data_IF_043786171589
#
_entry.id   IF_043786171589
#
_cell.length_a   1.000
_cell.length_b   1.000
_cell.length_c   1.000
_cell.angle_alpha   90.00
_cell.angle_beta   90.00
_cell.angle_gamma   90.00
#
_symmetry.space_group_name_H-M   'P 1'
#
loop_
_entity.id
_entity.type
_entity.pdbx_description
1 polymer ?
#
# COMPACT_ATOMS: atom_id res chain seq x y z
N UNK A 1 -59.82 15.60 0.23
CA UNK A 1 -59.25 16.97 -0.15
C UNK A 1 -58.21 16.66 -0.89
N UNK A 2 -57.88 17.44 -1.91
CA UNK A 2 -57.83 17.13 -3.11
C UNK A 2 -56.19 17.39 -3.63
N UNK A 3 -55.45 16.57 -4.39
CA UNK A 3 -54.00 16.32 -4.95
C UNK A 3 -53.81 17.16 -5.67
N UNK A 4 -54.13 18.26 -5.76
CA UNK A 4 -53.78 19.00 -6.97
C UNK A 4 -53.31 20.50 -6.53
N UNK A 5 -52.59 20.34 -5.32
CA UNK A 5 -51.60 21.36 -4.62
C UNK A 5 -50.01 21.31 -5.07
N UNK A 6 -49.96 20.10 -5.44
CA UNK A 6 -48.73 19.63 -5.71
C UNK A 6 -47.88 19.90 -7.24
N UNK A 7 -48.34 20.37 -7.91
CA UNK A 7 -47.89 21.33 -9.39
C UNK A 7 -47.87 22.86 -9.82
N UNK A 8 -47.51 23.64 -8.85
CA UNK A 8 -48.05 25.05 -8.66
C UNK A 8 -46.18 26.21 -8.41
N UNK A 9 -45.65 24.90 -7.90
CA UNK A 9 -43.97 25.73 -7.75
C UNK A 9 -42.96 24.84 -8.83
N UNK A 10 -43.41 25.07 -10.06
CA UNK A 10 -42.16 24.39 -10.74
C UNK A 10 -42.60 25.73 -12.46
N UNK A 11 -42.61 26.69 -12.01
CA UNK A 11 -42.17 27.64 -13.41
C UNK A 11 -41.54 28.76 -12.46
N UNK A 12 -40.61 29.14 -12.06
CA UNK A 12 -40.16 30.70 -12.23
C UNK A 12 -38.73 30.47 -11.18
N UNK A 13 -37.40 30.17 -11.82
CA UNK A 13 -37.04 31.19 -12.96
C UNK A 13 -35.56 30.92 -13.49
N UNK A 14 -35.91 31.29 -14.49
CA UNK A 14 -34.31 31.08 -15.50
C UNK A 14 -33.06 31.95 -14.98
N UNK A 15 -32.06 31.71 -15.34
CA UNK A 15 -30.90 32.31 -15.05
C UNK A 15 -30.45 33.48 -14.07
N UNK A 16 -28.97 33.08 -13.68
CA UNK A 16 -27.87 34.29 -13.61
C UNK A 16 -26.19 33.45 -13.27
N UNK A 17 -25.83 33.37 -14.60
CA UNK A 17 -23.96 33.11 -14.74
C UNK A 17 -23.53 34.78 -14.41
N UNK A 18 -22.89 34.44 -13.52
CA UNK A 18 -22.27 35.99 -13.34
C UNK A 18 -20.54 35.20 -12.95
N UNK A 19 -19.59 35.22 -14.11
CA UNK A 19 -18.40 35.17 -13.72
C UNK A 19 -17.52 36.48 -13.09
N UNK A 20 -16.74 35.70 -11.77
CA UNK A 20 -15.97 36.41 -10.47
C UNK A 20 -14.58 35.95 -10.82
N UNK A 21 -13.22 36.14 -11.82
CA UNK A 21 -12.04 36.64 -11.26
C UNK A 21 -11.59 37.03 -10.63
N UNK A 22 -10.33 36.56 -10.00
CA UNK A 22 -9.38 37.17 -9.64
C UNK A 22 -9.34 38.39 -7.75
N UNK A 23 -8.36 38.38 -7.64
CA UNK A 23 -6.79 37.72 -7.37
C UNK A 23 -6.33 37.32 -6.16
N UNK A 24 -4.87 36.73 -6.07
CA UNK A 24 -3.61 36.67 -5.14
C UNK A 24 -3.46 37.91 -4.56
N UNK A 25 -4.02 37.88 -3.24
CA UNK A 25 -3.44 38.91 -2.56
C UNK A 25 -2.39 38.00 -1.35
N UNK A 26 -1.69 38.35 -1.72
CA UNK A 26 0.07 38.62 -0.84
C UNK A 26 -0.52 39.05 0.61
N UNK A 27 -0.47 38.07 1.86
CA UNK A 27 -0.04 39.16 3.03
C UNK A 27 0.80 38.33 4.19
N UNK A 28 1.96 38.27 4.20
CA UNK A 28 3.01 38.14 4.71
C UNK A 28 2.18 38.15 5.93
N UNK A 29 1.97 37.09 7.26
CA UNK A 29 2.44 37.04 8.44
C UNK A 29 3.47 36.48 8.64
N UNK A 30 4.50 37.00 9.55
CA UNK A 30 6.25 36.54 9.49
C UNK A 30 5.84 35.53 11.22
N UNK A 31 6.13 34.07 11.02
CA UNK A 31 6.40 33.37 11.91
C UNK A 31 8.26 33.05 11.37
N UNK A 32 9.21 32.62 12.25
CA UNK A 32 10.29 32.35 11.59
C UNK A 32 10.53 30.82 11.29
N UNK A 33 10.81 30.67 10.09
CA UNK A 33 11.18 29.04 10.05
C UNK A 33 12.47 29.02 9.46
N UNK A 34 13.50 27.86 9.93
CA UNK A 34 14.67 27.95 9.87
C UNK A 34 15.53 27.13 8.41
N UNK A 35 16.06 28.20 8.48
CA UNK A 35 17.55 28.50 7.39
C UNK A 35 18.08 26.96 6.87
N UNK A 36 17.59 26.35 5.19
CA UNK A 36 18.47 25.04 5.08
C UNK A 36 17.94 24.80 4.04
N UNK A 37 17.63 25.63 2.56
CA UNK A 37 18.14 25.32 1.76
C UNK A 37 19.41 24.65 0.87
N UNK A 38 19.91 24.04 0.01
CA UNK A 38 21.07 23.83 -0.85
C UNK A 38 20.20 23.00 -1.45
N UNK A 39 20.04 24.24 -3.07
CA UNK A 39 20.16 23.75 -4.21
C UNK A 39 21.22 23.15 -5.03
N UNK A 40 20.86 22.05 -5.48
CA UNK A 40 21.82 21.60 -6.21
C UNK A 40 21.34 21.68 -7.88
N UNK A 41 22.00 22.50 -8.32
CA UNK A 41 22.21 22.77 -10.01
C UNK A 41 22.39 22.13 -10.23
N UNK A 42 21.41 21.04 -11.05
CA UNK A 42 22.10 20.25 -12.20
C UNK A 42 21.90 20.27 -13.37
N UNK A 43 22.57 21.00 -14.51
CA UNK A 43 22.95 21.26 -15.92
C UNK A 43 22.42 19.48 -16.35
N UNK A 44 21.39 19.86 -17.64
CA UNK A 44 21.31 18.80 -18.01
C UNK A 44 20.18 18.74 -19.40
N UNK A 45 20.57 19.28 -20.81
CA UNK A 45 19.51 19.57 -21.99
C UNK A 45 19.04 17.97 -22.04
N UNK A 46 17.79 17.95 -21.60
CA UNK A 46 17.14 17.36 -23.23
C UNK A 46 15.34 17.51 -22.57
N UNK A 47 14.29 17.37 -23.71
CA UNK A 47 13.09 17.53 -23.34
C UNK A 47 12.51 16.10 -23.44
N UNK A 48 12.19 15.35 -22.36
CA UNK A 48 11.44 14.37 -22.12
C UNK A 48 10.70 14.54 -20.95
N UNK A 49 9.46 14.33 -21.52
CA UNK A 49 7.70 14.48 -20.76
C UNK A 49 7.90 13.99 -19.23
N UNK A 50 8.76 14.62 -18.25
CA UNK A 50 8.41 14.04 -16.83
C UNK A 50 7.61 14.48 -16.19
N UNK A 51 6.50 13.15 -16.11
CA UNK A 51 5.56 13.25 -15.03
C UNK A 51 6.15 12.90 -13.80
N UNK A 52 5.96 14.42 -12.95
CA UNK A 52 6.97 14.35 -11.96
C UNK A 52 5.49 13.36 -10.79
N UNK A 53 6.09 12.54 -10.52
CA UNK A 53 5.60 11.57 -9.58
C UNK A 53 6.30 12.13 -8.34
N UNK A 54 5.17 12.75 -7.90
CA UNK A 54 5.52 13.36 -6.19
C UNK A 54 5.98 11.56 -5.04
N UNK A 55 7.61 11.63 -5.25
CA UNK A 55 7.45 10.46 -4.38
C UNK A 55 7.71 11.04 -3.13
N UNK A 56 6.57 10.54 -2.17
CA UNK A 56 6.01 10.92 -0.76
C UNK A 56 7.51 9.99 -0.04
N UNK A 57 7.48 10.51 1.19
CA UNK A 57 8.60 10.09 2.15
C UNK A 57 8.08 8.45 3.03
N UNK A 58 7.25 7.90 2.11
CA UNK A 58 6.71 6.29 2.68
C UNK A 58 7.68 5.35 1.79
N UNK A 59 8.52 5.47 1.51
CA UNK A 59 9.65 4.38 0.96
C UNK A 59 10.14 3.82 1.80
N UNK A 60 10.06 2.74 2.01
CA UNK A 60 10.85 0.96 2.35
C UNK A 60 11.97 1.37 2.69
N UNK A 61 12.28 1.40 3.29
CA UNK A 61 14.18 1.24 4.14
C UNK A 61 15.22 0.40 3.23
N UNK A 62 14.67 -0.31 2.67
CA UNK A 62 14.79 -2.02 1.92
C UNK A 62 14.92 -1.94 0.63
N UNK A 63 14.30 -0.13 -0.38
CA UNK A 63 14.23 -0.38 -1.46
C UNK A 63 15.85 0.05 -1.77
N UNK A 64 16.14 -0.57 -3.04
CA UNK A 64 17.50 -0.42 -3.78
C UNK A 64 16.54 0.61 -4.56
N UNK A 65 17.65 1.72 -4.64
CA UNK A 65 16.91 2.89 -5.62
C UNK A 65 17.31 3.07 -6.69
N UNK A 66 16.60 3.20 -7.75
CA UNK A 66 16.18 2.81 -9.11
C UNK A 66 15.32 3.28 -9.89
N UNK A 67 14.81 4.57 -9.60
CA UNK A 67 13.26 4.87 -10.60
C UNK A 67 12.20 3.99 -10.85
N UNK A 68 11.55 3.32 -9.95
CA UNK A 68 10.23 2.34 -10.30
C UNK A 68 9.89 1.25 -8.79
N UNK A 69 9.96 1.98 -7.97
CA UNK A 69 10.76 1.58 -6.72
C UNK A 69 9.27 0.77 -5.98
N UNK A 70 8.13 1.53 -6.41
CA UNK A 70 6.66 0.48 -5.72
C UNK A 70 6.65 -0.45 -6.69
N UNK A 71 6.88 -0.12 -7.74
CA UNK A 71 6.48 -1.71 -8.48
C UNK A 71 7.37 -2.59 -8.06
N UNK A 72 8.49 -2.11 -7.59
CA UNK A 72 9.83 -3.27 -7.14
C UNK A 72 9.28 -4.52 -6.15
N UNK A 73 8.70 -3.08 -5.10
CA UNK A 73 8.36 -4.13 -3.68
C UNK A 73 7.16 -4.87 -4.06
N UNK A 74 6.01 -4.60 -5.00
CA UNK A 74 4.96 -5.23 -5.30
C UNK A 74 5.05 -6.78 -5.98
N UNK A 75 6.40 -6.38 -6.81
CA UNK A 75 6.46 -7.29 -7.73
C UNK A 75 7.16 -8.60 -6.72
N UNK A 76 8.35 -7.71 -5.74
CA UNK A 76 8.98 -8.88 -4.95
C UNK A 76 7.94 -9.54 -3.47
N UNK A 77 6.90 -8.90 -3.46
CA UNK A 77 5.94 -9.60 -2.89
C UNK A 77 5.48 -10.58 -3.53
N UNK A 78 4.97 -10.24 -4.37
CA UNK A 78 4.06 -11.06 -5.54
C UNK A 78 5.34 -12.53 -5.84
N UNK A 79 6.50 -12.25 -5.93
CA UNK A 79 7.80 -13.23 -6.09
C UNK A 79 7.49 -14.34 -4.52
N UNK A 80 7.83 -13.75 -3.69
CA UNK A 80 7.78 -14.46 -2.09
C UNK A 80 6.29 -14.99 -2.47
N UNK A 81 5.22 -14.63 -2.40
CA UNK A 81 4.15 -15.62 -2.67
C UNK A 81 4.11 -16.56 -3.74
N UNK A 82 5.36 -16.44 -4.91
CA UNK A 82 5.03 -17.25 -5.69
C UNK A 82 5.99 -18.40 -5.47
N UNK A 83 7.17 -18.10 -4.25
CA UNK A 83 7.97 -19.08 -3.95
C UNK A 83 6.89 -19.87 -2.92
N UNK A 84 6.38 -19.04 -1.89
CA UNK A 84 5.80 -19.43 -1.09
C UNK A 84 4.29 -20.42 -1.36
N UNK A 85 3.65 -20.66 -2.33
CA UNK A 85 2.98 -21.74 -2.60
C UNK A 85 3.27 -22.56 -3.64
N UNK A 86 4.56 -22.62 -4.06
CA UNK A 86 5.55 -23.75 -4.30
C UNK A 86 5.63 -24.89 -3.31
N UNK A 87 5.67 -24.58 -1.65
CA UNK A 87 5.73 -25.36 -0.76
C UNK A 87 4.39 -26.38 -0.74
N UNK A 88 5.08 -27.68 -1.15
CA UNK A 88 3.44 -28.43 -0.69
C UNK A 88 2.54 -28.43 0.38
N UNK A 89 1.36 -28.71 -0.01
CA UNK A 89 0.20 -28.02 0.67
C UNK A 89 0.00 -26.57 1.05
N UNK A 90 0.30 -25.87 0.44
CA UNK A 90 0.50 -24.61 0.66
C UNK A 90 -1.06 -24.36 -0.52
N UNK A 91 -1.79 -23.80 -0.46
CA UNK A 91 -3.19 -23.62 -1.49
C UNK A 91 -3.20 -22.04 -1.86
N UNK A 92 -2.96 -21.54 -1.29
CA UNK A 92 -3.01 -19.77 -1.59
C UNK A 92 -1.40 -18.82 -0.41
N UNK A 93 -1.08 -18.14 -1.18
CA UNK A 93 0.11 -17.25 -0.24
C UNK A 93 -0.32 -15.35 -0.88
N UNK A 94 -0.52 -15.33 0.11
CA UNK A 94 -0.34 -13.65 0.04
C UNK A 94 0.80 -12.25 0.53
N UNK A 95 1.35 -12.32 0.25
CA UNK A 95 2.62 -11.16 0.82
C UNK A 95 2.42 -9.50 1.05
N UNK A 96 2.73 -8.86 2.18
CA UNK A 96 2.70 -7.57 1.88
C UNK A 96 4.41 -7.10 2.89
N UNK A 97 4.70 -6.10 2.24
CA UNK A 97 6.31 -6.05 2.28
C UNK A 97 5.79 -4.45 3.31
N UNK A 98 6.48 -4.25 4.29
CA UNK A 98 7.18 -2.97 4.78
C UNK A 98 7.93 -3.02 5.52
N UNK A 99 8.88 -2.00 4.89
CA UNK A 99 10.11 -1.89 6.11
C UNK A 99 11.08 -2.96 5.91
N UNK A 100 11.68 -3.65 6.46
CA UNK A 100 12.73 -4.92 6.36
C UNK A 100 11.47 -6.19 6.80
N UNK A 101 10.55 -5.72 7.02
CA UNK A 101 9.91 -7.03 7.45
C UNK A 101 9.15 -7.44 6.08
N UNK A 102 8.80 -8.87 5.76
CA UNK A 102 7.82 -9.25 4.91
C UNK A 102 6.77 -9.95 5.46
N UNK A 103 5.49 -9.77 5.90
CA UNK A 103 4.55 -10.83 6.33
C UNK A 103 3.76 -11.41 5.37
N UNK A 104 4.23 -12.40 5.24
CA UNK A 104 3.17 -13.93 4.81
C UNK A 104 2.15 -14.42 5.05
N UNK A 105 1.06 -14.34 4.55
CA UNK A 105 0.05 -15.07 4.76
C UNK A 105 0.01 -16.18 4.25
N UNK A 106 -0.85 -17.39 4.65
CA UNK A 106 -0.94 -18.90 4.03
C UNK A 106 -2.36 -19.37 4.19
N UNK A 107 -2.58 -19.82 3.22
CA UNK A 107 -3.79 -21.00 3.34
C UNK A 107 -3.16 -22.32 2.36
N UNK A 108 -3.30 -23.40 3.59
CA UNK A 108 -2.74 -24.01 3.44
C UNK A 108 -4.49 -25.31 2.65
N UNK A 109 -3.73 -26.73 2.07
CA UNK A 109 -5.22 -27.29 1.73
C UNK A 109 -5.64 -28.48 2.64
N UNK A 110 -7.07 -28.70 2.47
CA UNK A 110 -8.15 -29.40 3.03
C UNK A 110 -7.42 -30.56 3.74
N UNK A 111 -5.92 -31.11 2.92
CA UNK A 111 -5.30 -32.53 4.02
C UNK A 111 -4.56 -31.67 4.96
N UNK A 112 -4.14 -31.14 5.45
CA UNK A 112 -3.37 -30.42 6.38
C UNK A 112 -4.67 -30.85 7.69
N UNK A 113 -4.51 -31.70 8.85
CA UNK A 113 -5.53 -31.52 9.75
C UNK A 113 -5.10 -31.56 11.07
N UNK A 114 -3.25 -31.68 10.87
CA UNK A 114 -2.57 -31.66 12.15
C UNK A 114 -1.69 -30.08 12.46
N UNK A 115 -1.92 -29.42 13.61
CA UNK A 115 -1.02 -28.65 14.26
C UNK A 115 0.25 -28.59 13.93
N UNK A 116 0.90 -29.49 14.26
CA UNK A 116 2.49 -29.91 14.27
C UNK A 116 2.41 -29.72 12.27
N UNK A 117 1.50 -30.76 11.93
CA UNK A 117 2.20 -30.23 10.10
C UNK A 117 2.19 -28.64 9.76
N UNK A 118 0.46 -28.06 10.07
CA UNK A 118 0.99 -26.81 9.45
C UNK A 118 1.81 -25.97 9.94
N UNK A 119 2.45 -25.93 10.93
CA UNK A 119 3.62 -25.50 11.70
C UNK A 119 4.91 -25.83 11.09
N UNK A 120 4.99 -26.98 10.72
CA UNK A 120 6.13 -27.31 9.70
C UNK A 120 6.17 -26.91 8.47
N UNK A 121 4.80 -26.56 7.85
CA UNK A 121 4.62 -26.27 6.24
C UNK A 121 5.28 -24.33 6.40
N UNK A 122 4.46 -23.74 7.38
CA UNK A 122 4.55 -22.36 7.72
C UNK A 122 6.60 -22.41 7.62
N UNK A 123 6.76 -23.01 8.54
CA UNK A 123 8.83 -23.02 8.99
C UNK A 123 9.34 -23.30 7.65
N UNK A 124 8.55 -24.34 6.29
CA UNK A 124 9.38 -24.61 5.40
C UNK A 124 8.96 -23.67 4.73
N UNK A 125 8.07 -22.62 4.55
CA UNK A 125 7.87 -21.48 3.63
C UNK A 125 8.53 -20.40 4.37
N UNK A 126 8.84 -19.91 5.57
CA UNK A 126 9.51 -19.00 6.34
C UNK A 126 10.61 -19.60 4.90
N UNK A 127 11.92 -20.57 5.56
CA UNK A 127 13.04 -20.68 4.90
C UNK A 127 13.30 -20.53 3.57
N UNK A 128 12.63 -21.23 3.03
CA UNK A 128 12.48 -20.91 1.30
C UNK A 128 12.37 -19.54 0.93
N UNK A 129 11.42 -18.74 1.65
CA UNK A 129 11.40 -16.99 1.08
C UNK A 129 12.62 -16.62 1.57
N UNK A 130 12.91 -16.50 3.07
CA UNK A 130 14.59 -15.98 3.37
C UNK A 130 15.37 -16.18 2.87
N UNK A 131 15.58 -17.67 2.33
CA UNK A 131 17.17 -18.14 1.65
C UNK A 131 17.14 -17.32 0.21
N UNK A 132 15.39 -17.40 -0.42
CA UNK A 132 15.64 -16.34 -1.98
C UNK A 132 15.34 -14.87 -1.45
N UNK A 133 14.86 -14.03 -0.21
CA UNK A 133 15.04 -12.67 -0.13
C UNK A 133 15.65 -12.38 0.94
N UNK A 134 16.90 -12.82 1.17
CA UNK A 134 17.60 -12.42 2.57
C UNK A 134 17.45 -11.11 2.90
N UNK A 135 17.48 -10.11 2.64
CA UNK A 135 17.20 -8.87 2.71
C UNK A 135 15.73 -8.13 4.06
N UNK A 136 14.81 -9.26 3.73
CA UNK A 136 13.95 -9.62 4.31
C UNK A 136 13.73 -9.89 5.87
N UNK A 137 13.07 -9.64 6.91
CA UNK A 137 12.46 -10.72 7.91
C UNK A 137 11.72 -11.07 7.92
N UNK A 138 11.02 -12.17 7.30
CA UNK A 138 10.28 -13.10 6.89
C UNK A 138 9.59 -13.77 7.68
N UNK A 139 7.85 -13.35 8.15
CA UNK A 139 7.19 -13.78 9.29
C UNK A 139 5.96 -14.64 7.94
N UNK A 140 5.60 -15.90 8.92
CA UNK A 140 4.64 -16.67 8.08
C UNK A 140 3.96 -17.16 8.90
N UNK A 141 2.33 -16.95 8.39
CA UNK A 141 1.06 -17.33 9.37
C UNK A 141 0.18 -18.06 8.56
N UNK A 142 -0.58 -19.25 9.22
CA UNK A 142 -1.40 -19.60 8.71
C UNK A 142 -2.84 -20.20 8.82
N UNK A 143 -2.65 -18.58 9.97
CA UNK A 143 -4.05 -18.12 10.73
C UNK A 143 -4.77 -17.18 9.21
N UNK A 144 -6.33 -17.68 9.34
CA UNK A 144 -7.27 -17.45 8.09
C UNK A 144 -7.28 -15.78 8.41
N UNK A 145 -7.70 -15.43 9.38
CA UNK A 145 -8.04 -13.81 9.96
C UNK A 145 -6.58 -12.86 9.47
N UNK A 146 -5.24 -13.78 9.57
CA UNK A 146 -4.04 -12.88 9.26
C UNK A 146 -3.72 -12.96 7.71
N UNK A 147 -4.11 -14.11 7.01
CA UNK A 147 -4.34 -13.99 5.59
C UNK A 147 -5.22 -13.10 4.64
N UNK A 148 -6.25 -13.09 5.15
CA UNK A 148 -7.19 -11.86 4.83
C UNK A 148 -6.80 -10.89 5.03
N UNK A 149 -6.33 -10.50 5.97
CA UNK A 149 -5.55 -9.22 6.50
C UNK A 149 -4.61 -8.69 5.50
N UNK A 150 -3.59 -9.65 5.18
CA UNK A 150 -2.49 -9.20 4.58
C UNK A 150 -2.93 -9.24 2.90
N UNK A 151 -3.79 -10.02 2.52
CA UNK A 151 -4.71 -9.89 1.48
C UNK A 151 -5.47 -8.34 1.20
N UNK A 152 -6.06 -8.09 1.73
CA UNK A 152 -7.01 -6.79 1.69
C UNK A 152 -6.06 -5.65 1.92
N UNK A 153 -4.60 -5.68 2.25
CA UNK A 153 -3.71 -4.48 2.27
C UNK A 153 -2.85 -4.20 0.81
N UNK A 154 -2.46 -6.02 0.46
CA UNK A 154 -2.04 -5.81 -0.66
C UNK A 154 -3.09 -5.67 -2.12
N UNK A 155 -4.10 -5.86 -2.23
CA UNK A 155 -5.05 -5.38 -2.95
C UNK A 155 -5.35 -3.86 -3.21
N UNK A 156 -5.45 -3.60 -1.50
CA UNK A 156 -5.45 -2.22 -1.71
C UNK A 156 -4.44 -1.40 -2.49
N UNK A 157 -3.06 -1.73 -2.02
CA UNK A 157 -2.17 -1.26 -1.97
C UNK A 157 -1.76 -1.63 -4.33
N UNK A 158 -2.25 -2.33 -4.36
CA UNK A 158 -2.21 -2.70 -6.01
C UNK A 158 -3.67 -1.90 -6.28
N UNK A 159 -4.50 -1.35 -6.04
CA UNK A 159 -5.36 -0.40 -6.45
C UNK A 159 -4.70 0.88 -6.30
N UNK A 160 -3.73 1.34 -5.77
CA UNK A 160 -3.19 2.29 -5.47
C UNK A 160 -3.09 3.26 -4.34
N UNK A 161 -4.00 2.72 -3.54
CA UNK A 161 -3.70 2.74 -1.83
C UNK A 161 -2.26 2.99 -1.08
N UNK A 162 -1.93 4.10 -0.86
CA UNK A 162 -0.88 4.50 -0.19
C UNK A 162 -0.57 3.51 0.99
N UNK A 163 0.58 2.49 1.26
CA UNK A 163 0.51 1.71 2.37
C UNK A 163 0.40 2.54 3.53
N UNK A 164 0.83 3.93 4.14
CA UNK A 164 0.60 4.03 5.47
C UNK A 164 -0.94 4.26 5.59
N UNK A 165 -1.79 4.62 4.73
CA UNK A 165 -3.52 4.14 5.03
C UNK A 165 -3.62 2.81 5.90
N UNK A 166 -2.59 2.11 5.65
CA UNK A 166 -2.68 0.63 6.59
C UNK A 166 -1.79 0.69 7.47
N UNK A 167 -1.29 1.66 8.36
CA UNK A 167 -0.65 1.76 9.63
C UNK A 167 -0.99 0.72 11.24
N UNK A 168 -2.35 1.34 10.86
CA UNK A 168 -3.25 0.34 12.03
C UNK A 168 -3.02 -1.52 11.64
N UNK A 169 -3.30 -1.62 10.60
CA UNK A 169 -3.18 -3.47 10.25
C UNK A 169 -1.72 -3.81 10.25
N UNK A 170 -0.90 -2.88 9.72
CA UNK A 170 0.51 -3.47 9.93
C UNK A 170 0.42 -3.69 11.64
N UNK A 171 1.03 -2.37 12.47
CA UNK A 171 0.64 -2.67 13.77
C UNK A 171 0.08 -3.92 14.02
N UNK A 172 -1.00 -4.37 13.82
CA UNK A 172 -1.45 -5.29 14.26
C UNK A 172 -1.32 -6.89 13.74
N UNK A 173 -0.67 -6.74 12.69
CA UNK A 173 -0.24 -8.05 11.92
C UNK A 173 1.28 -7.91 12.57
N UNK A 174 2.13 -7.04 12.85
CA UNK A 174 3.14 -7.14 14.15
C UNK A 174 2.88 -7.87 14.71
N UNK A 175 2.03 -7.50 15.98
CA UNK A 175 1.68 -8.08 17.16
C UNK A 175 0.85 -8.97 17.26
N UNK A 176 0.19 -9.77 16.02
CA UNK A 176 -0.44 -11.14 16.21
C UNK A 176 1.08 -12.24 15.30
N UNK A 177 1.77 -11.69 14.66
CA UNK A 177 3.07 -12.44 14.03
C UNK A 177 4.15 -12.85 14.96
N UNK A 178 4.71 -11.58 15.92
CA UNK A 178 5.49 -11.70 16.96
C UNK A 178 5.13 -12.85 18.22
N UNK A 179 4.14 -13.35 18.61
CA UNK A 179 3.89 -14.52 19.05
C UNK A 179 4.11 -15.88 19.34
#
# INVERSE_FOLDING_TARGET
MNKKIMYVALLSIALLLIAGCNPNANSQRTTPQQKGAQANEYNGTTPERKTRVLVGSDLNPNLVTGRNDVRDIQAEADSMANVAVQVPKVKRASVVINGAQAYVGLTLTDTVRSRQEATAIREKVRQRVQEKMPRYHVRVSSDTGIFSRIQDIGDGIRSGTPINNYRIHMNELNNRMNR
#
